data_IF_829146011082
#
_entry.id   IF_829146011082
#
_cell.length_a   1.000
_cell.length_b   1.000
_cell.length_c   1.000
_cell.angle_alpha   90.00
_cell.angle_beta   90.00
_cell.angle_gamma   90.00
#
_symmetry.space_group_name_H-M   'P 1'
#
loop_
_entity.id
_entity.type
_entity.pdbx_description
1 polymer ?
#
# COMPACT_ATOMS: atom_id res chain seq x y z
N UNK A 1 -8.47 19.80 -4.23
CA UNK A 1 -7.42 19.76 -2.53
C UNK A 1 -8.19 18.88 -1.71
N UNK A 2 -6.88 18.01 -1.57
CA UNK A 2 -6.54 17.08 -0.80
C UNK A 2 -7.15 17.40 0.58
N UNK A 3 -7.06 16.39 2.21
CA UNK A 3 -7.55 16.44 2.76
C UNK A 3 -7.11 17.94 3.68
N UNK A 4 -5.26 17.70 3.38
CA UNK A 4 -4.50 19.20 4.26
C UNK A 4 -4.53 20.24 2.83
N UNK A 5 -5.88 20.57 2.08
CA UNK A 5 -5.62 21.19 1.25
C UNK A 5 -4.27 21.78 0.43
N UNK A 6 -3.31 20.89 0.28
CA UNK A 6 -1.73 20.97 0.10
C UNK A 6 -1.79 20.81 -1.90
N UNK A 7 -3.24 19.77 -2.07
CA UNK A 7 -3.17 19.12 -3.67
C UNK A 7 -3.70 18.30 -3.08
N UNK A 8 -3.47 17.08 -4.45
CA UNK A 8 -3.81 15.92 -4.42
C UNK A 8 -2.85 14.79 -3.72
N UNK A 9 -3.10 13.36 -3.65
CA UNK A 9 -1.63 12.68 -2.68
C UNK A 9 -1.30 12.08 -3.61
N UNK A 10 0.18 12.06 -3.89
CA UNK A 10 1.23 11.29 -4.53
C UNK A 10 1.57 9.71 -4.25
N UNK A 11 0.90 9.41 -2.42
CA UNK A 11 1.13 7.68 -2.27
C UNK A 11 -0.47 7.47 -1.58
N UNK A 12 -0.60 6.48 -1.21
CA UNK A 12 -1.76 5.80 -1.40
C UNK A 12 -1.59 4.48 -0.86
N UNK A 13 -1.64 4.62 0.69
CA UNK A 13 -1.61 3.19 1.19
C UNK A 13 -2.49 1.91 1.43
N UNK A 14 -2.19 1.35 0.92
CA UNK A 14 -3.30 0.13 1.56
C UNK A 14 -3.13 -0.95 2.45
N UNK A 15 -4.18 -1.42 2.93
CA UNK A 15 -4.33 -2.38 4.57
C UNK A 15 -5.44 -2.87 4.84
N UNK A 16 -5.74 -4.23 5.33
CA UNK A 16 -6.77 -4.42 6.19
C UNK A 16 -7.97 -4.34 5.27
N UNK A 17 -7.62 -4.50 3.62
CA UNK A 17 -8.97 -4.85 2.80
C UNK A 17 -9.25 -6.34 2.38
N UNK A 18 -10.76 -7.23 2.18
CA UNK A 18 -10.56 -8.01 1.41
C UNK A 18 -9.91 -7.83 0.30
N UNK A 19 -8.78 -9.39 -0.34
CA UNK A 19 -8.16 -8.93 -1.37
C UNK A 19 -8.69 -8.65 -2.58
N UNK A 20 -10.17 -9.43 -3.05
CA UNK A 20 -10.93 -9.40 -4.23
C UNK A 20 -11.12 -7.75 -4.53
N UNK A 21 -11.20 -7.20 -3.32
CA UNK A 21 -11.58 -5.49 -3.08
C UNK A 21 -10.54 -4.75 -3.09
N UNK A 22 -9.41 -4.37 -2.70
CA UNK A 22 -8.21 -4.10 -2.82
C UNK A 22 -7.62 -4.26 -4.07
N UNK A 23 -7.64 -5.96 -4.95
CA UNK A 23 -7.78 -5.40 -6.34
C UNK A 23 -8.15 -5.28 -7.13
N UNK A 24 -9.52 -5.08 -7.37
CA UNK A 24 -10.44 -4.24 -8.18
C UNK A 24 -10.16 -2.50 -8.09
N UNK A 25 -10.13 -1.82 -6.32
CA UNK A 25 -9.63 -0.70 -6.51
C UNK A 25 -8.10 -0.11 -6.73
N UNK A 26 -7.22 -0.68 -6.88
CA UNK A 26 -5.98 -0.93 -7.38
C UNK A 26 -5.81 -0.81 -8.84
N UNK A 27 -6.62 -1.87 -9.82
CA UNK A 27 -6.42 -1.80 -11.27
C UNK A 27 -7.41 -0.42 -11.49
N UNK A 28 -8.32 -0.18 -10.93
CA UNK A 28 -8.99 1.25 -10.86
C UNK A 28 -7.71 2.56 -11.27
N UNK A 29 -6.98 2.69 -9.67
CA UNK A 29 -5.85 3.44 -9.60
C UNK A 29 -5.05 3.35 -10.97
N UNK A 30 -4.25 1.86 -10.75
CA UNK A 30 -3.70 1.42 -12.14
C UNK A 30 -3.12 2.65 -13.77
N UNK A 31 -4.82 2.36 -13.60
CA UNK A 31 -5.26 2.81 -15.26
C UNK A 31 -5.22 4.47 -15.08
N UNK A 32 -5.95 4.78 -14.14
CA UNK A 32 -7.06 6.22 -13.90
C UNK A 32 -5.74 6.58 -13.33
N UNK A 33 -5.11 7.20 -13.01
CA UNK A 33 -4.26 7.93 -12.06
C UNK A 33 -2.95 8.34 -12.87
N UNK A 34 -3.11 9.63 -12.74
CA UNK A 34 -1.71 9.77 -13.63
C UNK A 34 -0.48 10.20 -12.96
N UNK A 35 -0.26 10.51 -11.38
CA UNK A 35 0.63 10.36 -10.60
C UNK A 35 0.71 9.80 -9.26
N UNK A 36 -0.04 8.75 -9.14
CA UNK A 36 -0.23 7.99 -7.76
C UNK A 36 0.62 6.83 -8.09
N UNK A 37 1.09 6.90 -6.71
CA UNK A 37 2.38 5.76 -5.98
C UNK A 37 1.06 4.58 -5.14
N UNK A 38 0.95 3.17 -5.17
CA UNK A 38 -0.11 3.04 -4.69
C UNK A 38 0.89 1.44 -3.73
N UNK A 39 0.92 1.24 -2.57
CA UNK A 39 2.09 0.65 -1.76
C UNK A 39 0.44 -0.63 -0.47
N UNK A 40 0.51 -1.54 -1.72
CA UNK A 40 -0.26 -2.76 -0.65
C UNK A 40 0.69 -3.03 0.54
N UNK A 41 0.22 -3.25 1.81
CA UNK A 41 1.39 -3.63 3.08
C UNK A 41 0.47 -4.57 3.51
N UNK A 42 -0.95 -5.48 2.87
CA UNK A 42 -0.89 -6.58 3.27
C UNK A 42 -0.31 -7.47 2.48
N UNK A 43 -0.39 -8.77 3.67
CA UNK A 43 0.02 -10.06 3.34
C UNK A 43 -0.07 -10.90 2.29
N UNK A 44 -0.71 -10.27 1.42
CA UNK A 44 -1.01 -11.16 -0.04
C UNK A 44 -0.47 -10.33 -1.17
N UNK A 45 0.11 -10.87 -2.20
CA UNK A 45 0.51 -9.74 -3.12
C UNK A 45 -0.38 -9.38 -4.16
N UNK A 46 -0.56 -8.02 -4.04
CA UNK A 46 -1.49 -7.28 -4.73
C UNK A 46 -0.57 -7.31 -6.01
N UNK A 47 -0.92 -7.33 -7.72
CA UNK A 47 0.37 -7.36 -9.07
C UNK A 47 -0.46 -5.74 -9.39
N UNK A 48 -1.82 -5.35 -8.67
CA UNK A 48 -2.44 -3.81 -9.68
C UNK A 48 -1.62 -2.48 -8.58
N UNK A 49 -0.72 -3.13 -7.83
CA UNK A 49 -0.24 -1.84 -6.51
C UNK A 49 1.33 -1.75 -7.37
N UNK A 50 1.40 -0.64 -7.14
CA UNK A 50 2.71 0.25 -7.92
C UNK A 50 4.23 -0.75 -6.89
N UNK A 51 3.47 -1.27 -5.72
CA UNK A 51 4.88 -1.83 -4.68
C UNK A 51 3.63 -2.81 -3.85
N UNK A 52 3.87 -4.18 -3.82
CA UNK A 52 3.42 -4.78 -2.78
C UNK A 52 4.32 -5.97 -2.13
N UNK A 53 3.94 -5.79 -0.50
CA UNK A 53 4.91 -7.31 0.10
C UNK A 53 4.38 -8.81 -0.65
N UNK A 54 5.37 -9.70 -0.88
CA UNK A 54 5.13 -10.91 -1.62
C UNK A 54 3.90 -12.03 -0.81
N UNK A 55 3.31 -12.95 -0.97
CA UNK A 55 2.37 -13.37 0.00
C UNK A 55 3.57 -14.32 0.79
N UNK A 56 3.15 -13.83 2.07
CA UNK A 56 4.13 -13.88 3.40
C UNK A 56 2.97 -14.74 4.55
N UNK A 57 3.66 -15.02 5.19
CA UNK A 57 2.86 -15.73 6.63
C UNK A 57 2.70 -14.37 7.87
N UNK A 58 1.46 -14.73 8.85
CA UNK A 58 1.28 -13.85 9.73
C UNK A 58 2.52 -12.99 10.15
N UNK A 59 3.26 -14.05 10.66
CA UNK A 59 4.68 -13.99 11.45
C UNK A 59 5.83 -12.89 10.57
N UNK A 60 5.92 -13.53 9.42
CA UNK A 60 6.80 -13.05 8.51
C UNK A 60 5.86 -11.54 8.18
N UNK A 61 5.14 -11.21 8.39
CA UNK A 61 4.45 -10.14 7.77
C UNK A 61 4.53 -9.11 8.71
N UNK A 62 4.49 -9.47 10.15
CA UNK A 62 4.19 -8.63 11.15
C UNK A 62 5.63 -8.49 11.71
N UNK A 63 6.96 -9.29 11.55
CA UNK A 63 8.21 -9.16 11.67
C UNK A 63 8.63 -7.84 10.66
N UNK A 64 7.64 -7.77 9.11
CA UNK A 64 8.17 -6.69 8.05
C UNK A 64 7.98 -5.15 8.64
N UNK A 65 7.04 -5.09 9.14
CA UNK A 65 6.63 -3.40 10.11
C UNK A 65 7.23 -3.45 11.35
N UNK A 66 7.98 -4.34 12.09
CA UNK A 66 8.66 -4.22 12.99
C UNK A 66 10.23 -4.05 11.95
N UNK A 67 10.64 -4.29 11.10
CA UNK A 67 12.08 -3.77 10.49
C UNK A 67 11.49 -2.34 9.72
N UNK A 68 10.11 -2.22 9.29
CA UNK A 68 9.81 -0.85 8.53
C UNK A 68 10.11 0.11 9.90
N UNK A 69 9.55 -0.42 11.07
CA UNK A 69 9.83 0.89 12.08
C UNK A 69 11.02 1.55 12.08
N UNK A 70 11.47 0.00 13.08
CA UNK A 70 13.16 0.14 13.16
C UNK A 70 14.26 1.39 12.18
N UNK A 71 13.89 1.23 10.28
CA UNK A 71 14.27 1.86 9.88
C UNK A 71 14.09 3.24 9.76
N UNK A 72 12.47 3.49 9.91
CA UNK A 72 12.04 4.71 9.30
C UNK A 72 11.46 5.21 10.29
N UNK A 73 11.01 4.88 12.04
CA UNK A 73 10.80 5.51 13.08
C UNK A 73 12.18 5.92 14.33
N UNK A 74 13.34 5.78 13.72
CA UNK A 74 14.13 6.39 14.28
C UNK A 74 14.02 7.82 14.26
N UNK A 75 13.78 8.57 14.43
CA UNK A 75 14.23 10.07 14.57
C UNK A 75 15.73 10.60 15.57
#
# INVERSE_FOLDING_TARGET
>A
KGLDGKGPYDLALFMGFPYYMEFVILSALKHFSTNLKTISLDRFYNPHATWSFPNLSVEDWSKSFEIILNKLGEK
#
